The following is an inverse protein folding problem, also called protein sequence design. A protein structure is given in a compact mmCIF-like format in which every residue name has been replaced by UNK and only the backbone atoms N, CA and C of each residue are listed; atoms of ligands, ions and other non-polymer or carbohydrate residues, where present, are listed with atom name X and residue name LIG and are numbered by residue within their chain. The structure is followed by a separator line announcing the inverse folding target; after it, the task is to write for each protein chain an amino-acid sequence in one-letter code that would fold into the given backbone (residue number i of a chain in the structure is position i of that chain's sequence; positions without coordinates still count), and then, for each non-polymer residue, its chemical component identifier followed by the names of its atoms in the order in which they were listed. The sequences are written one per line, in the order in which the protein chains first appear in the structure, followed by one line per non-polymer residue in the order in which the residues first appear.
data_IF_357102721475
#
_entry.id   IF_357102721475
#
_cell.length_a   1.000
_cell.length_b   1.000
_cell.length_c   1.000
_cell.angle_alpha   90.00
_cell.angle_beta   90.00
_cell.angle_gamma   90.00
#
_symmetry.space_group_name_H-M   'P 1'
#
loop_
_entity.id
_entity.type
_entity.pdbx_description
1 polymer ?
#
# COMPACT_ATOMS: atom_id res chain seq x y z
N UNK A 1 13.94 16.21 19.26
CA UNK A 1 12.83 17.04 18.63
C UNK A 1 11.75 16.11 18.68
N UNK A 2 10.57 17.57 17.85
CA UNK A 2 8.90 16.57 17.34
C UNK A 2 9.56 15.96 16.08
N UNK A 3 8.75 14.87 15.40
CA UNK A 3 9.21 14.31 14.44
C UNK A 3 7.82 14.36 13.44
N UNK A 4 7.75 14.69 12.36
CA UNK A 4 7.09 14.37 11.36
C UNK A 4 7.58 12.91 10.33
N UNK A 5 6.29 12.26 9.98
CA UNK A 5 6.57 11.31 9.33
C UNK A 5 5.33 11.07 8.25
N UNK A 6 6.12 10.29 7.34
CA UNK A 6 5.29 9.48 6.35
C UNK A 6 4.15 8.29 6.66
N UNK A 7 3.08 7.76 5.98
CA UNK A 7 2.19 7.10 6.26
C UNK A 7 2.94 5.51 5.50
N UNK A 8 2.70 4.42 6.31
CA UNK A 8 2.49 4.29 7.47
C UNK A 8 3.55 4.74 8.04
N UNK A 9 3.01 4.85 9.82
CA UNK A 9 3.71 5.66 10.66
C UNK A 9 4.95 4.41 10.57
N UNK A 10 4.43 3.19 10.59
CA UNK A 10 5.20 1.48 11.03
C UNK A 10 4.41 0.45 10.25
N UNK A 11 5.02 -0.18 10.30
CA UNK A 11 4.77 -2.01 9.59
C UNK A 11 3.64 -2.78 10.58
N UNK A 12 4.17 -2.69 11.68
CA UNK A 12 3.32 -3.63 13.45
C UNK A 12 3.37 -2.67 14.52
N UNK A 13 2.16 -3.29 14.85
CA UNK A 13 1.46 -2.72 16.14
C UNK A 13 2.60 -2.70 17.46
N UNK A 14 3.87 -3.52 17.17
CA UNK A 14 4.72 -3.94 18.05
C UNK A 14 5.85 -2.41 18.45
N UNK A 15 6.12 -2.22 17.12
CA UNK A 15 7.30 -1.16 16.67
C UNK A 15 6.11 0.54 16.97
N UNK A 16 4.96 0.39 16.64
CA UNK A 16 3.85 1.86 16.81
C UNK A 16 3.73 1.79 18.39
N UNK A 17 3.83 0.48 19.10
CA UNK A 17 3.79 1.15 20.59
C UNK A 17 5.00 1.51 21.08
N UNK A 18 5.79 1.00 20.60
CA UNK A 18 7.81 1.71 21.08
C UNK A 18 7.60 3.07 20.63
N UNK A 19 7.16 3.24 19.61
CA UNK A 19 6.39 5.03 19.17
C UNK A 19 6.06 5.80 20.60
N UNK A 20 4.65 5.17 20.27
CA UNK A 20 4.18 5.79 21.53
C UNK A 20 4.76 5.75 22.69
N UNK A 21 5.65 4.77 23.25
CA UNK A 21 6.34 4.91 24.28
C UNK A 21 7.33 5.75 24.84
N UNK A 22 7.97 5.81 23.56
CA UNK A 22 9.25 7.20 23.39
C UNK A 22 8.62 8.52 23.58
N UNK A 23 6.99 8.68 22.78
CA UNK A 23 6.29 10.03 22.78
C UNK A 23 6.06 10.11 24.21
N UNK A 24 5.90 9.33 25.06
CA UNK A 24 5.25 9.63 26.68
C UNK A 24 6.78 9.72 27.16
N UNK A 25 7.60 9.21 26.98
CA UNK A 25 9.11 8.94 28.18
C UNK A 25 9.36 10.79 27.72
N UNK A 26 9.59 11.08 26.42
CA UNK A 26 10.28 12.05 26.11
C UNK A 26 9.48 13.59 26.08
N UNK A 27 7.91 13.86 26.28
CA UNK A 27 6.80 14.66 25.87
C UNK A 27 7.01 15.37 24.53
N UNK A 28 7.65 14.36 23.57
CA UNK A 28 7.55 15.07 21.81
C UNK A 28 6.93 14.74 21.43
N UNK A 29 6.71 15.37 20.19
CA UNK A 29 5.27 14.73 19.52
C UNK A 29 5.86 14.12 18.24
N UNK A 30 4.69 13.46 17.25
CA UNK A 30 5.04 12.48 16.45
C UNK A 30 3.71 12.71 15.40
N UNK A 31 3.78 13.42 14.54
CA UNK A 31 2.81 13.63 13.82
C UNK A 31 2.90 12.87 12.48
N UNK A 32 1.75 12.16 12.12
CA UNK A 32 1.93 11.38 10.91
C UNK A 32 0.58 11.84 9.75
N UNK A 33 1.43 12.33 8.63
CA UNK A 33 1.44 13.05 7.17
C UNK A 33 -0.13 12.40 6.51
N UNK A 34 -1.04 12.56 7.22
CA UNK A 34 -2.79 11.44 6.08
C UNK A 34 -2.61 13.20 5.43
N UNK A 35 -2.30 13.41 4.49
CA UNK A 35 -2.71 14.73 3.46
C UNK A 35 -4.07 14.24 3.04
N UNK A 36 -4.83 13.02 2.81
CA UNK A 36 -5.97 12.85 2.31
C UNK A 36 -6.65 13.57 2.93
N UNK A 37 -6.93 13.93 4.09
CA UNK A 37 -7.92 14.72 5.30
C UNK A 37 -7.99 16.45 4.63
N UNK A 38 -6.80 16.72 3.88
CA UNK A 38 -6.75 18.00 3.08
C UNK A 38 -7.08 18.35 2.10
N UNK A 39 -7.35 17.31 0.84
CA UNK A 39 -7.93 17.78 0.05
C UNK A 39 -9.67 18.23 0.21
N UNK A 40 -9.74 18.92 -0.69
CA UNK A 40 -11.11 19.75 -0.64
C UNK A 40 -12.50 18.71 -0.66
N UNK A 41 -12.55 17.40 -1.60
CA UNK A 41 -13.56 16.38 -1.77
C UNK A 41 -13.41 15.96 -0.40
N UNK A 42 -12.29 15.14 0.30
CA UNK A 42 -12.36 14.77 1.41
C UNK A 42 -13.08 15.31 2.52
N UNK A 43 -12.53 16.34 2.44
CA UNK A 43 -13.04 17.86 3.28
C UNK A 43 -14.47 17.90 3.85
N UNK A 44 -14.96 18.29 2.34
CA UNK A 44 -16.43 18.56 1.93
C UNK A 44 -17.22 17.13 2.59
N UNK A 45 -16.60 16.26 1.81
CA UNK A 45 -17.63 14.63 2.40
C UNK A 45 -17.58 15.11 4.14
N UNK A 46 -16.39 14.89 4.80
CA UNK A 46 -16.34 15.34 6.35
C UNK A 46 -17.55 16.28 6.71
N UNK A 47 -17.64 17.22 6.55
CA UNK A 47 -18.50 18.89 6.49
C UNK A 47 -19.97 18.19 6.37
N UNK A 48 -20.34 17.62 5.69
CA UNK A 48 -21.83 16.88 5.12
C UNK A 48 -22.34 15.65 6.33
N UNK A 49 -21.16 15.00 6.86
CA UNK A 49 -21.41 14.00 7.72
C UNK A 49 -21.49 14.79 8.95
N UNK A 50 -21.02 15.91 9.81
CA UNK A 50 -20.72 16.50 10.48
C UNK A 50 -22.22 17.08 10.36
N UNK A 51 -22.53 17.55 9.40
CA UNK A 51 -24.06 18.35 9.31
C UNK A 51 -25.19 17.78 9.87
N UNK A 52 -25.11 16.68 9.59
CA UNK A 52 -26.59 15.23 10.47
C UNK A 52 -27.07 15.58 8.61
N UNK A 53 -27.26 16.19 7.70
CA UNK A 53 -27.49 15.86 6.62
C UNK A 53 -28.06 14.64 5.42
N UNK A 54 -27.20 13.70 5.79
CA UNK A 54 -27.85 12.13 6.16
C UNK A 54 -28.38 11.56 6.98
N UNK A 55 -28.92 12.12 7.88
CA UNK A 55 -29.19 11.33 9.64
C UNK A 55 -27.79 10.74 9.68
N UNK A 56 -27.94 9.39 10.43
CA UNK A 56 -26.85 8.49 11.55
C UNK A 56 -26.66 8.03 10.18
N UNK A 57 -25.02 7.54 10.32
CA UNK A 57 -24.38 6.70 9.15
C UNK A 57 -24.53 5.04 10.24
N UNK A 58 -25.34 4.30 9.27
CA UNK A 58 -25.50 2.85 9.59
C UNK A 58 -24.75 1.94 9.08
N UNK A 59 -24.05 2.45 7.89
CA UNK A 59 -22.98 1.49 7.22
C UNK A 59 -22.36 2.27 6.09
N UNK A 60 -21.11 1.82 6.03
CA UNK A 60 -19.99 2.69 4.45
C UNK A 60 -19.65 1.24 4.17
N UNK A 61 -19.47 1.33 2.67
CA UNK A 61 -18.83 0.63 1.98
C UNK A 61 -17.73 1.16 1.24
N UNK A 62 -16.58 1.17 1.35
CA UNK A 62 -15.55 1.27 0.82
C UNK A 62 -14.72 0.27 -0.52
N UNK A 63 -14.55 0.23 -1.45
CA UNK A 63 -13.47 0.31 -2.58
C UNK A 63 -12.43 0.40 -2.95
N UNK A 64 -10.93 0.43 -3.24
CA UNK A 64 -10.41 0.98 -3.67
C UNK A 64 -9.61 0.10 -4.56
N UNK A 65 -10.20 -0.17 -5.80
CA UNK A 65 -9.43 -0.99 -6.51
C UNK A 65 -8.37 0.21 -7.45
N UNK A 66 -6.94 -0.98 -7.73
CA UNK A 66 -5.85 -0.53 -8.81
C UNK A 66 -6.03 -1.07 -9.81
N UNK A 67 -5.40 -0.35 -11.25
CA UNK A 67 -5.38 -1.31 -12.16
C UNK A 67 -4.09 -1.98 -12.28
N UNK A 68 -3.59 -2.68 -13.15
CA UNK A 68 -2.68 -3.34 -13.17
C UNK A 68 -1.15 -3.01 -13.83
N UNK A 69 -1.43 -1.59 -13.81
CA UNK A 69 -0.24 -0.23 -13.79
C UNK A 69 0.52 -0.72 -12.89
N UNK A 70 -0.46 0.29 -11.57
CA UNK A 70 0.31 0.95 -10.22
C UNK A 70 -0.14 -0.12 -9.53
N UNK A 71 -1.49 -1.23 -9.27
CA UNK A 71 -0.83 -2.22 -8.54
C UNK A 71 -0.09 -2.90 -8.44
N UNK A 72 0.32 -3.63 -9.85
CA UNK A 72 1.59 -4.11 -9.63
C UNK A 72 2.82 -3.71 -9.41
N UNK A 73 3.36 -2.58 -9.40
CA UNK A 73 4.25 -1.69 -8.87
C UNK A 73 4.48 -2.10 -7.19
N UNK A 74 3.24 -2.23 -6.45
CA UNK A 74 3.03 -3.02 -5.10
C UNK A 74 4.47 -4.48 -5.05
N UNK A 75 3.98 -5.50 -6.51
CA UNK A 75 4.60 -6.50 -6.30
C UNK A 75 5.65 -6.31 -6.47
N UNK A 76 6.89 -5.31 -7.33
CA UNK A 76 7.98 -5.50 -8.28
C UNK A 76 8.91 -4.77 -7.20
N UNK A 77 8.59 -4.24 -5.70
CA UNK A 77 9.73 -3.71 -4.94
C UNK A 77 9.43 -4.38 -3.96
N UNK A 78 10.41 -3.44 -2.80
CA UNK A 78 10.33 -4.39 -1.42
C UNK A 78 8.90 -4.34 -0.69
N UNK A 79 8.25 -3.66 -1.42
CA UNK A 79 6.85 -3.79 -0.76
C UNK A 79 6.50 -5.11 -0.72
N UNK A 80 6.97 -5.84 -1.90
CA UNK A 80 6.07 -7.13 -1.56
C UNK A 80 6.59 -8.22 -0.85
N UNK A 81 7.41 -7.71 0.45
CA UNK A 81 7.64 -8.72 0.88
C UNK A 81 6.60 -8.09 2.21
N UNK A 82 6.27 -8.71 3.30
CA UNK A 82 5.13 -8.29 4.32
C UNK A 82 5.93 -7.97 5.34
N UNK A 83 7.55 -8.19 6.00
CA UNK A 83 8.46 -7.77 6.80
C UNK A 83 8.63 -6.32 6.70
N UNK A 84 8.38 -5.92 5.41
CA UNK A 84 8.99 -4.60 4.67
C UNK A 84 7.86 -3.31 4.73
N UNK A 85 6.48 -4.53 5.08
CA UNK A 85 5.74 -3.29 4.06
C UNK A 85 4.35 -3.58 5.21
N UNK A 86 4.41 -4.71 5.99
CA UNK A 86 3.08 -4.96 6.16
C UNK A 86 1.77 -5.51 5.64
N UNK A 87 2.20 -5.97 4.29
CA UNK A 87 1.29 -5.71 3.15
C UNK A 87 0.28 -4.71 2.80
N UNK A 88 -0.31 -4.53 2.01
CA UNK A 88 -1.15 -3.54 1.12
C UNK A 88 -1.93 -2.59 2.40
N UNK A 89 -2.90 -3.55 3.07
CA UNK A 89 -3.87 -2.81 4.33
C UNK A 89 -2.71 -2.22 4.85
N UNK A 90 -1.77 -2.48 5.37
CA UNK A 90 -0.66 -1.44 6.24
C UNK A 90 0.02 -0.51 5.51
N UNK A 91 0.80 -1.28 4.15
CA UNK A 91 1.38 -0.18 3.46
C UNK A 91 0.77 0.85 2.28
N UNK A 92 -0.48 0.54 1.88
CA UNK A 92 -1.42 1.06 0.57
C UNK A 92 -2.59 1.75 2.00
N UNK A 93 -3.33 0.85 2.48
CA UNK A 93 -4.50 1.26 2.53
C UNK A 93 -4.97 1.98 4.16
N UNK A 94 -3.39 2.56 5.16
CA UNK A 94 -3.28 2.89 6.12
C UNK A 94 -4.77 4.65 6.43
N UNK A 95 -3.98 5.32 5.03
CA UNK A 95 -4.26 6.35 4.47
C UNK A 95 -6.37 6.52 4.40
N UNK A 96 -6.57 4.85 3.93
CA UNK A 96 -8.30 4.90 3.89
C UNK A 96 -8.36 4.45 5.14
N UNK A 97 -8.16 3.37 5.89
CA UNK A 97 -8.80 3.17 7.13
C UNK A 97 -8.62 4.99 7.63
N UNK A 98 -7.55 5.62 8.23
CA UNK A 98 -7.61 7.11 8.65
C UNK A 98 -8.88 7.97 8.16
N UNK A 99 -8.90 8.07 6.88
CA UNK A 99 -9.96 8.49 6.45
C UNK A 99 -11.07 8.56 6.63
N UNK A 100 -11.67 6.78 6.80
CA UNK A 100 -13.06 6.51 7.06
C UNK A 100 -12.99 6.88 9.03
N UNK A 101 -12.07 6.50 9.54
CA UNK A 101 -12.18 6.65 10.88
C UNK A 101 -12.38 8.36 11.32
N UNK A 102 -11.94 9.08 10.58
CA UNK A 102 -11.52 10.67 10.37
C UNK A 102 -13.31 10.95 10.14
N UNK A 103 -13.81 10.36 8.85
CA UNK A 103 -15.73 10.73 8.28
C UNK A 103 -16.11 10.25 9.45
N UNK A 104 -16.23 9.10 10.06
CA UNK A 104 -17.46 8.97 10.73
C UNK A 104 -16.96 9.44 12.40
N UNK A 105 -15.63 10.25 12.93
CA UNK A 105 -15.72 10.96 13.83
C UNK A 105 -15.76 10.07 14.79
N UNK A 106 -15.43 8.49 14.64
CA UNK A 106 -15.87 7.38 15.29
C UNK A 106 -14.13 6.40 15.42
N UNK A 107 -13.70 5.51 16.39
CA UNK A 107 -12.78 4.41 16.43
C UNK A 107 -13.27 3.07 16.28
N UNK A 108 -12.43 2.25 15.42
CA UNK A 108 -12.74 0.95 15.30
C UNK A 108 -12.73 0.34 15.80
N UNK A 109 -13.96 -0.61 16.86
CA UNK A 109 -13.63 -1.98 17.95
C UNK A 109 -13.69 -3.20 17.31
N UNK A 110 -13.95 -3.74 16.84
CA UNK A 110 -13.36 -4.80 16.41
C UNK A 110 -13.16 -4.88 14.68
N UNK A 111 -12.00 -5.81 14.68
CA UNK A 111 -11.79 -5.95 13.15
C UNK A 111 -11.67 -7.50 12.89
N UNK A 112 -12.34 -7.86 11.75
CA UNK A 112 -12.35 -8.83 10.74
C UNK A 112 -11.47 -8.84 9.34
N UNK A 113 -10.74 -9.61 9.50
CA UNK A 113 -9.97 -9.38 7.97
C UNK A 113 -9.96 -11.19 7.12
N UNK A 114 -9.80 -10.86 6.12
CA UNK A 114 -8.89 -11.88 5.14
C UNK A 114 -8.77 -11.86 4.07
N UNK A 115 -7.53 -12.44 3.75
CA UNK A 115 -7.17 -12.12 2.44
C UNK A 115 -5.60 -13.11 1.81
N UNK A 116 -5.86 -13.28 0.56
CA UNK A 116 -4.59 -14.06 -0.14
C UNK A 116 -4.12 -13.52 -0.95
N UNK A 117 -3.10 -13.59 -1.58
CA UNK A 117 -2.43 -13.92 -2.74
C UNK A 117 -2.80 -14.82 -3.64
N UNK A 118 -3.42 -14.24 -4.88
CA UNK A 118 -4.77 -15.09 -6.15
C UNK A 118 -4.14 -15.09 -7.06
N UNK A 119 -3.22 -13.80 -7.29
CA UNK A 119 -2.92 -13.63 -9.32
C UNK A 119 -2.03 -13.56 -9.11
N UNK A 120 -0.73 -12.46 -8.40
CA UNK A 120 0.73 -12.47 -8.24
C UNK A 120 1.33 -13.41 -7.60
N UNK A 121 1.40 -14.82 -8.59
CA UNK A 121 1.80 -16.50 -8.41
C UNK A 121 2.51 -16.35 -9.55
N UNK A 122 3.57 -17.18 -9.44
CA UNK A 122 4.24 -18.03 -10.51
C UNK A 122 2.84 -18.81 -11.55
N UNK A 123 2.22 -19.58 -11.06
CA UNK A 123 1.18 -20.14 -11.87
C UNK A 123 0.02 -19.15 -12.88
N UNK A 124 0.31 -17.97 -12.69
CA UNK A 124 -0.74 -16.97 -12.79
C UNK A 124 -0.03 -16.49 -14.37
N UNK A 125 1.93 -16.59 -14.41
CA UNK A 125 2.35 -16.17 -15.21
C UNK A 125 2.68 -17.30 -15.96
N UNK A 126 2.58 -18.12 -15.57
CA UNK A 126 2.41 -20.02 -16.99
C UNK A 126 1.32 -19.79 -17.25
N UNK A 127 -0.38 -19.44 -16.73
CA UNK A 127 -1.29 -18.98 -17.74
C UNK A 127 -1.00 -18.33 -18.62
N UNK A 128 -0.17 -17.21 -18.86
CA UNK A 128 0.27 -16.16 -19.64
C UNK A 128 1.10 -16.67 -20.92
N UNK A 129 1.52 -17.78 -20.62
CA UNK A 129 2.75 -18.53 -21.40
C UNK A 129 3.89 -18.24 -21.02
N UNK A 130 4.13 -16.98 -20.29
CA UNK A 130 5.51 -16.90 -19.76
C UNK A 130 6.72 -17.80 -19.19
N UNK A 131 7.40 -19.01 -19.61
CA UNK A 131 7.63 -20.25 -18.64
C UNK A 131 9.07 -19.81 -18.36
N UNK A 132 9.95 -18.62 -19.33
CA UNK A 132 11.24 -18.59 -19.02
C UNK A 132 11.50 -17.28 -18.95
N UNK A 133 10.53 -16.87 -17.52
CA UNK A 133 10.63 -15.47 -16.76
C UNK A 133 12.25 -15.52 -16.30
N UNK A 134 12.45 -14.10 -15.89
CA UNK A 134 13.83 -13.96 -15.07
C UNK A 134 13.23 -13.27 -14.12
N UNK A 135 14.13 -13.05 -12.91
CA UNK A 135 13.59 -12.31 -11.74
C UNK A 135 13.63 -10.34 -11.98
N UNK A 136 14.17 -9.94 -13.05
CA UNK A 136 14.11 -8.71 -13.94
C UNK A 136 13.95 -8.50 -15.04
N UNK A 137 12.47 -7.82 -15.28
CA UNK A 137 11.69 -7.19 -16.62
C UNK A 137 12.88 -6.83 -17.56
N UNK A 138 14.07 -5.72 -17.36
CA UNK A 138 14.68 -5.50 -18.53
C UNK A 138 15.22 -6.50 -19.34
N UNK A 139 15.96 -7.50 -18.07
CA UNK A 139 17.20 -8.55 -18.85
C UNK A 139 15.89 -9.83 -19.02
N UNK A 140 14.64 -9.62 -18.83
CA UNK A 140 13.49 -10.51 -19.03
C UNK A 140 13.80 -11.18 -20.65
N UNK A 141 14.01 -12.52 -21.12
CA UNK A 141 13.73 -12.55 -22.38
C UNK A 141 12.62 -12.50 -23.24
N UNK A 142 11.00 -12.68 -22.03
CA UNK A 142 10.01 -12.84 -22.08
C UNK A 142 8.80 -11.74 -21.94
N UNK A 143 10.25 -10.35 -21.70
CA UNK A 143 9.41 -9.40 -21.48
C UNK A 143 8.64 -8.84 -22.80
N UNK A 144 9.09 -8.94 -23.67
CA UNK A 144 8.07 -8.20 -24.69
C UNK A 144 6.32 -8.66 -25.02
N UNK A 145 6.73 -9.62 -24.68
CA UNK A 145 5.45 -10.32 -24.64
C UNK A 145 4.57 -10.10 -23.31
N UNK A 146 5.20 -9.49 -22.20
CA UNK A 146 4.70 -10.26 -21.21
C UNK A 146 4.03 -8.84 -20.64
N UNK A 147 2.60 -8.79 -20.58
CA UNK A 147 1.27 -7.44 -20.16
C UNK A 147 1.82 -7.13 -19.21
N UNK A 148 2.66 -7.21 -18.44
CA UNK A 148 3.35 -6.70 -16.73
C UNK A 148 5.00 -6.79 -16.90
N UNK A 149 5.47 -6.44 -18.09
CA UNK A 149 6.94 -5.95 -18.12
C UNK A 149 7.25 -4.25 -17.89
N UNK A 150 8.05 -3.95 -16.88
CA UNK A 150 8.23 -2.75 -16.67
C UNK A 150 9.53 -2.64 -17.39
N UNK A 151 9.17 -1.71 -18.72
CA UNK A 151 10.70 -1.84 -19.84
C UNK A 151 11.52 -0.59 -19.35
N UNK A 152 11.99 0.43 -18.48
CA UNK A 152 12.47 1.31 -17.39
C UNK A 152 13.51 1.52 -18.37
N UNK A 153 14.17 0.71 -19.18
CA UNK A 153 15.41 1.05 -19.79
C UNK A 153 14.81 1.90 -21.04
N UNK A 154 13.60 1.76 -21.68
CA UNK A 154 12.90 2.29 -22.54
C UNK A 154 12.15 3.71 -22.30
N UNK A 155 12.08 4.24 -21.05
CA UNK A 155 11.71 4.80 -20.64
C UNK A 155 13.11 5.82 -20.01
N UNK A 156 13.19 7.24 -21.00
CA UNK A 156 14.86 8.12 -20.50
C UNK A 156 14.56 8.23 -18.63
N UNK A 157 13.60 8.86 -18.26
CA UNK A 157 13.12 9.23 -16.92
C UNK A 157 13.11 8.05 -16.14
N UNK A 158 12.63 6.87 -16.14
CA UNK A 158 12.99 5.77 -15.40
C UNK A 158 14.20 5.53 -15.00
N UNK A 159 14.76 5.23 -16.65
CA UNK A 159 16.28 4.63 -16.66
C UNK A 159 17.57 5.73 -15.62
N UNK A 160 17.33 7.04 -15.90
CA UNK A 160 17.77 8.08 -15.40
C UNK A 160 17.71 7.71 -13.17
N UNK A 161 16.63 7.90 -13.18
CA UNK A 161 16.25 7.81 -12.09
C UNK A 161 16.26 6.61 -11.40
N UNK A 162 16.20 5.18 -11.67
CA UNK A 162 16.35 3.91 -11.20
C UNK A 162 16.99 2.90 -11.95
N UNK A 163 17.65 2.55 -12.93
CA UNK A 163 17.38 1.47 -13.81
C UNK A 163 19.78 2.26 -13.96
N UNK A 164 20.47 3.21 -13.85
CA UNK A 164 21.74 3.70 -13.51
C UNK A 164 22.03 3.82 -12.25
N UNK A 165 21.08 4.24 -11.46
CA UNK A 165 21.28 4.23 -9.88
C UNK A 165 21.42 2.89 -9.40
N UNK A 166 21.38 1.80 -9.70
CA UNK A 166 21.44 0.44 -8.75
C UNK A 166 22.44 0.55 -8.51
N UNK A 167 23.61 0.86 -9.41
CA UNK A 167 24.76 0.52 -8.41
C UNK A 167 24.99 1.07 -6.85
N UNK A 168 24.13 2.74 -6.19
CA UNK A 168 24.25 3.15 -5.18
C UNK A 168 23.74 2.16 -4.27
N UNK A 169 22.73 1.17 -4.61
CA UNK A 169 21.64 1.04 -3.43
C UNK A 169 21.24 -0.05 -3.56
N UNK A 170 21.29 -0.64 -4.81
CA UNK A 170 20.84 -2.42 -4.84
C UNK A 170 19.01 -2.34 -5.65
N UNK A 171 18.80 -0.76 -5.45
CA UNK A 171 17.02 -1.08 -5.74
C UNK A 171 16.69 -1.14 -6.94
N UNK A 172 16.21 -2.48 -6.91
CA UNK A 172 15.83 -3.16 -8.34
C UNK A 172 14.02 -2.64 -8.20
N UNK A 173 13.77 -1.58 -9.08
CA UNK A 173 12.30 -1.12 -9.60
C UNK A 173 11.79 -2.59 -10.30
N UNK A 174 12.23 -3.26 -11.05
CA UNK A 174 11.64 -3.66 -12.22
C UNK A 174 11.53 -5.46 -11.85
N UNK A 175 11.67 -5.89 -10.75
CA UNK A 175 11.69 -7.64 -10.39
C UNK A 175 10.21 -8.00 -10.90
N UNK A 176 9.78 -9.19 -11.38
CA UNK A 176 8.84 -10.16 -11.87
C UNK A 176 7.92 -10.03 -10.61
N UNK A 177 6.68 -10.11 -11.01
CA UNK A 177 5.81 -9.80 -10.63
C UNK A 177 4.74 -11.17 -10.41
N UNK A 178 5.44 -11.78 -10.94
CA UNK A 178 4.85 -13.40 -10.79
C UNK A 178 5.70 -14.23 -9.88
N UNK A 179 7.02 -13.55 -9.14
CA UNK A 179 8.14 -14.12 -8.52
C UNK A 179 7.40 -15.00 -7.77
N UNK A 180 8.10 -16.15 -6.85
CA UNK A 180 7.54 -16.95 -5.65
C UNK A 180 7.80 -16.22 -4.39
N UNK A 181 9.32 -15.37 -4.51
CA UNK A 181 9.23 -15.01 -3.58
C UNK A 181 8.53 -13.75 -2.50
N UNK A 182 7.60 -13.47 -3.09
CA UNK A 182 6.45 -12.28 -2.73
C UNK A 182 5.84 -13.07 -1.53
N UNK A 183 5.67 -12.18 -0.70
CA UNK A 183 4.64 -12.70 0.52
C UNK A 183 3.38 -12.08 0.81
N UNK A 184 3.34 -10.57 0.29
CA UNK A 184 2.10 -10.17 0.86
C UNK A 184 0.69 -10.13 -0.31
N UNK A 185 -0.70 -10.58 0.13
CA UNK A 185 -1.63 -10.40 -0.19
C UNK A 185 -2.38 -9.43 -1.19
N UNK A 186 -2.59 -9.80 -2.57
CA UNK A 186 -3.92 -8.72 -3.25
C UNK A 186 -4.69 -8.52 -3.52
N UNK A 187 -5.46 -9.81 -2.89
CA UNK A 187 -6.75 -9.76 -2.25
C UNK A 187 -7.28 -9.75 -0.90
N UNK A 188 -7.87 -8.69 -0.46
CA UNK A 188 -8.42 -8.89 0.64
C UNK A 188 -9.96 -7.85 1.14
N UNK A 189 -10.20 -8.41 2.08
CA UNK A 189 -11.48 -7.71 2.44
C UNK A 189 -11.68 -7.78 4.29
N UNK A 190 -11.95 -6.12 4.38
CA UNK A 190 -11.70 -6.08 5.73
C UNK A 190 -13.03 -5.67 6.23
N UNK A 191 -13.97 -6.05 8.19
CA UNK A 191 -15.02 -5.71 8.03
C UNK A 191 -14.72 -4.86 9.59
N UNK A 192 -15.16 -3.95 10.08
CA UNK A 192 -15.03 -2.91 10.63
C UNK A 192 -16.45 -2.95 11.69
N UNK A 193 -16.32 -3.20 12.76
CA UNK A 193 -17.34 -2.60 14.03
C UNK A 193 -16.56 -1.28 14.30
N UNK A 194 -17.48 -0.31 14.72
CA UNK A 194 -17.22 0.82 15.18
C UNK A 194 -17.77 1.36 16.79
N UNK A 195 -16.83 2.02 17.56
CA UNK A 195 -17.53 2.33 18.99
C UNK A 195 -19.31 2.92 18.71
N UNK A 196 -19.24 3.59 18.07
CA UNK A 196 -21.02 4.26 18.25
C UNK A 196 -20.55 5.81 19.30
#
# INVERSE_FOLDING_TARGET
CDVITEKPMTTDAVKARRILDTQARTGRKVTVTFNYRYSPPRTQIKDLLMSGVIGEVTSVDFHWLLDTHHGADYFRRWHRNKENSGGLMVHKATHHFDLVNWWLSDVPRRVYADGARYFYRPETGDRYGLTARTDRCHTCPEANRCPFALKMADIPSLKALYLDSEQYDGYFRDRCVFSPEMNIEDNMNVVVDYAG
#
